data_IF_037607424281
#
_entry.id   IF_037607424281
#
_cell.length_a   1.000
_cell.length_b   1.000
_cell.length_c   1.000
_cell.angle_alpha   90.00
_cell.angle_beta   90.00
_cell.angle_gamma   90.00
#
_symmetry.space_group_name_H-M   'P 1'
#
loop_
_entity.id
_entity.type
_entity.pdbx_description
1 polymer ?
#
# COMPACT_ATOMS: atom_id res chain seq x y z
N UNK A 1 11.87 6.78 2.18
CA UNK A 1 12.69 6.39 2.47
C UNK A 1 13.32 7.14 3.92
N UNK A 2 13.43 6.57 4.80
CA UNK A 2 14.02 6.84 6.26
C UNK A 2 15.56 7.22 6.45
N UNK A 3 15.90 8.57 6.47
CA UNK A 3 17.45 9.12 6.59
C UNK A 3 18.23 8.75 7.69
N UNK A 4 18.94 7.28 7.88
CA UNK A 4 19.67 7.44 9.03
C UNK A 4 21.23 8.05 9.09
N UNK A 5 21.60 7.87 10.41
CA UNK A 5 23.08 8.99 10.39
C UNK A 5 24.02 8.05 10.40
N UNK A 6 25.51 7.80 9.69
CA UNK A 6 26.55 7.39 10.19
C UNK A 6 27.06 7.59 11.73
N UNK A 7 27.53 6.38 12.29
CA UNK A 7 27.95 6.96 14.17
C UNK A 7 29.53 7.35 13.28
N UNK A 8 30.29 8.38 13.40
CA UNK A 8 31.80 8.79 13.11
C UNK A 8 31.92 10.21 12.17
N UNK A 9 30.42 10.69 12.16
CA UNK A 9 31.08 12.06 11.63
C UNK A 9 30.83 12.98 13.03
N UNK A 10 31.76 13.94 13.18
CA UNK A 10 32.08 15.23 13.38
C UNK A 10 30.58 15.93 13.61
N UNK A 11 30.17 16.86 14.65
CA UNK A 11 28.81 17.52 15.15
C UNK A 11 28.66 17.86 13.67
N UNK A 12 27.74 17.49 12.84
CA UNK A 12 27.12 17.76 11.69
C UNK A 12 25.94 18.52 12.70
N UNK A 13 24.94 19.94 12.37
CA UNK A 13 23.54 19.91 13.25
C UNK A 13 22.96 18.94 12.88
N UNK A 14 22.05 18.10 13.75
CA UNK A 14 21.31 17.45 13.29
C UNK A 14 20.07 18.17 12.64
N UNK A 15 20.01 17.69 11.53
CA UNK A 15 18.68 18.48 10.70
C UNK A 15 17.28 18.12 11.11
N UNK A 16 16.94 18.92 11.38
CA UNK A 16 15.47 18.93 12.26
C UNK A 16 15.01 18.12 11.00
N UNK A 17 14.10 16.58 11.83
CA UNK A 17 13.26 15.88 11.23
C UNK A 17 11.81 16.36 11.16
N UNK A 18 11.45 16.93 10.10
CA UNK A 18 9.68 17.55 10.12
C UNK A 18 9.11 16.73 9.39
N UNK A 19 7.74 16.18 10.06
CA UNK A 19 6.83 15.54 9.38
C UNK A 19 5.26 16.01 9.65
N UNK A 20 4.98 16.01 8.60
CA UNK A 20 3.42 16.38 8.47
C UNK A 20 2.47 15.71 9.06
N UNK A 21 1.96 14.92 9.84
CA UNK A 21 0.53 15.01 10.30
C UNK A 21 -0.78 14.92 10.19
N UNK A 22 -1.50 13.98 9.12
CA UNK A 22 -2.40 14.85 8.29
C UNK A 22 -3.83 13.99 8.15
N UNK A 23 -5.00 14.34 8.08
CA UNK A 23 -6.05 13.88 7.98
C UNK A 23 -7.10 14.66 7.48
N UNK A 24 -8.10 14.02 6.12
CA UNK A 24 -8.84 14.59 5.43
C UNK A 24 -10.51 14.11 5.70
N UNK A 25 -11.63 14.54 5.72
CA UNK A 25 -12.67 14.82 5.60
C UNK A 25 -13.46 14.67 3.99
N UNK A 26 -14.38 13.71 3.84
CA UNK A 26 -14.05 14.12 2.21
C UNK A 26 -15.91 13.94 1.85
N UNK A 27 -16.11 13.97 0.54
CA UNK A 27 -17.80 13.95 0.36
C UNK A 27 -17.75 12.61 -0.50
N UNK A 28 -16.96 11.59 -0.06
CA UNK A 28 -17.28 10.38 -0.27
C UNK A 28 -15.71 9.50 -0.48
N UNK A 29 -15.75 8.17 -1.02
CA UNK A 29 -14.72 7.72 -1.09
C UNK A 29 -14.02 7.90 -2.45
N UNK A 30 -14.35 8.02 -3.17
CA UNK A 30 -13.73 7.71 -4.99
C UNK A 30 -12.82 8.95 -4.74
N UNK A 31 -11.25 9.50 -4.58
CA UNK A 31 -11.20 10.90 -5.00
C UNK A 31 -11.35 10.88 -6.40
N UNK A 32 -11.39 10.61 -7.30
CA UNK A 32 -11.28 11.18 -8.57
C UNK A 32 -12.30 12.21 -8.81
N UNK A 33 -13.68 11.95 -8.31
CA UNK A 33 -15.33 12.41 -8.54
C UNK A 33 -15.39 13.17 -6.61
N UNK A 34 -14.83 12.55 -6.14
CA UNK A 34 -14.97 13.43 -4.57
C UNK A 34 -14.22 14.52 -4.37
N UNK A 35 -14.49 15.26 -3.30
CA UNK A 35 -13.76 16.41 -2.78
C UNK A 35 -13.60 16.51 -0.98
N UNK A 36 -12.54 17.09 -0.94
CA UNK A 36 -12.44 17.05 0.60
C UNK A 36 -13.52 18.28 1.07
N UNK A 37 -13.72 18.07 2.40
CA UNK A 37 -15.12 18.74 3.09
C UNK A 37 -14.09 19.36 4.45
N UNK A 38 -12.94 18.51 4.97
CA UNK A 38 -12.35 19.11 5.66
C UNK A 38 -10.94 18.49 5.43
N UNK A 39 -9.84 19.69 6.15
CA UNK A 39 -8.09 19.34 5.89
C UNK A 39 -7.85 19.93 7.88
N UNK A 40 -7.16 19.07 7.97
CA UNK A 40 -6.20 18.96 9.57
C UNK A 40 -5.47 18.77 8.71
N UNK A 41 -4.10 19.06 9.59
CA UNK A 41 -2.88 18.96 10.02
C UNK A 41 -1.69 19.03 11.08
N UNK A 42 -0.37 18.49 11.41
CA UNK A 42 0.47 18.98 12.35
C UNK A 42 1.59 18.45 12.00
N UNK A 43 2.65 19.80 11.87
CA UNK A 43 3.77 19.63 12.62
C UNK A 43 4.39 18.75 13.07
N UNK A 44 5.48 18.26 12.82
CA UNK A 44 6.13 17.48 14.11
C UNK A 44 7.18 17.86 13.94
N UNK A 45 8.19 18.77 15.22
CA UNK A 45 9.73 18.46 14.75
C UNK A 45 10.52 17.86 15.49
N UNK A 46 11.23 16.36 15.44
CA UNK A 46 11.82 15.68 15.80
C UNK A 46 10.72 14.83 16.84
N UNK A 47 10.05 14.63 16.34
CA UNK A 47 8.41 13.68 17.32
C UNK A 47 7.31 15.06 18.30
N UNK A 48 8.06 16.33 18.13
CA UNK A 48 7.25 17.32 18.90
C UNK A 48 6.20 17.87 17.90
N UNK A 49 4.97 17.99 18.04
CA UNK A 49 4.01 18.99 18.01
C UNK A 49 4.58 20.36 17.89
N UNK A 50 4.10 21.29 16.76
CA UNK A 50 5.04 22.37 16.54
C UNK A 50 3.45 23.67 16.05
N UNK A 51 3.14 23.06 15.06
CA UNK A 51 2.37 23.96 14.13
C UNK A 51 1.05 23.26 13.99
N UNK A 52 0.18 23.74 13.55
CA UNK A 52 -0.84 22.92 13.07
C UNK A 52 -2.06 23.93 12.13
N UNK A 53 -2.36 23.09 11.52
CA UNK A 53 -3.51 23.97 10.28
C UNK A 53 -4.98 23.07 10.14
N UNK A 54 -5.95 23.80 10.28
CA UNK A 54 -7.13 22.94 10.28
C UNK A 54 -8.01 23.86 9.34
N UNK A 55 -8.87 23.18 8.46
CA UNK A 55 -10.07 24.17 7.63
C UNK A 55 -11.30 23.64 7.00
N UNK A 56 -12.44 23.76 7.42
CA UNK A 56 -13.09 23.18 6.40
C UNK A 56 -12.93 24.05 4.82
N UNK A 57 -13.92 23.09 3.99
CA UNK A 57 -13.42 23.35 2.35
C UNK A 57 -14.95 22.97 2.32
N UNK A 58 -15.46 24.10 1.27
CA UNK A 58 -16.71 23.73 0.62
C UNK A 58 -16.24 23.30 -0.96
N UNK A 59 -17.04 21.92 -1.06
CA UNK A 59 -16.79 20.77 -1.92
C UNK A 59 -17.36 21.27 -3.06
N UNK A 60 -18.31 22.14 -2.71
CA UNK A 60 -19.04 22.46 -4.45
C UNK A 60 -19.67 21.57 -5.29
N UNK A 61 -20.33 20.69 -4.63
CA UNK A 61 -20.98 19.55 -4.51
C UNK A 61 -21.56 18.82 -3.21
N UNK A 62 -22.60 17.99 -3.81
CA UNK A 62 -23.03 17.41 -2.79
C UNK A 62 -22.23 16.07 -1.83
N UNK A 63 -22.82 16.17 -1.06
CA UNK A 63 -22.10 15.71 0.66
C UNK A 63 -23.05 14.19 0.53
N UNK A 64 -21.88 12.70 0.62
CA UNK A 64 -22.73 11.90 0.59
C UNK A 64 -23.57 11.75 2.09
N UNK A 65 -24.83 11.04 2.05
CA UNK A 65 -25.10 10.67 3.49
C UNK A 65 -24.01 9.94 3.96
N UNK A 66 -23.82 8.96 3.32
CA UNK A 66 -23.12 8.11 4.40
C UNK A 66 -21.73 8.72 4.93
N UNK A 67 -21.24 9.60 4.32
CA UNK A 67 -19.79 10.71 4.61
C UNK A 67 -20.02 11.20 5.89
N UNK A 68 -21.48 12.21 5.49
CA UNK A 68 -21.94 12.89 6.90
C UNK A 68 -22.46 11.66 7.82
N UNK A 69 -22.92 10.94 8.05
CA UNK A 69 -22.95 10.12 8.84
C UNK A 69 -21.56 9.65 9.58
N UNK A 70 -19.97 9.62 9.03
CA UNK A 70 -18.96 9.18 9.61
C UNK A 70 -18.39 10.75 10.37
N UNK A 71 -18.22 11.74 9.37
CA UNK A 71 -17.54 13.16 9.86
C UNK A 71 -18.55 14.43 10.57
N UNK A 72 -20.09 13.74 10.10
CA UNK A 72 -20.92 14.76 10.65
C UNK A 72 -21.12 16.37 10.15
N UNK A 73 -19.88 16.53 9.01
CA UNK A 73 -19.97 17.46 8.45
C UNK A 73 -21.58 17.80 7.42
N UNK A 74 -22.15 18.74 7.74
CA UNK A 74 -23.01 18.99 6.65
C UNK A 74 -23.02 20.11 5.71
N UNK A 75 -23.35 19.86 4.71
CA UNK A 75 -23.47 21.12 3.60
C UNK A 75 -23.87 22.18 3.84
N UNK A 76 -24.13 22.57 4.99
CA UNK A 76 -24.68 23.87 5.71
C UNK A 76 -23.60 24.40 6.52
N UNK A 77 -22.61 23.40 6.71
CA UNK A 77 -21.60 23.73 7.54
C UNK A 77 -20.11 24.18 6.78
N UNK A 78 -20.12 23.66 5.73
CA UNK A 78 -19.17 24.49 4.35
C UNK A 78 -19.78 25.26 3.29
N UNK A 79 -21.21 25.33 3.08
CA UNK A 79 -21.53 26.77 2.45
C UNK A 79 -20.53 27.65 2.18
N UNK A 80 -20.46 28.51 3.13
CA UNK A 80 -19.68 29.75 3.49
C UNK A 80 -17.82 29.31 3.73
N UNK A 81 -17.22 28.13 3.71
CA UNK A 81 -16.00 27.70 3.71
C UNK A 81 -15.02 28.27 2.40
N UNK A 82 -13.85 28.48 2.59
CA UNK A 82 -13.46 28.73 1.12
C UNK A 82 -13.39 27.04 0.41
N UNK A 83 -13.22 27.61 -0.79
CA UNK A 83 -13.35 26.33 -1.73
C UNK A 83 -11.78 25.90 -2.02
N UNK A 84 -12.18 24.68 -2.47
CA UNK A 84 -10.62 23.90 -3.01
C UNK A 84 -9.32 25.04 -3.40
N UNK A 85 -9.81 25.66 -4.55
CA UNK A 85 -8.81 26.66 -5.42
C UNK A 85 -8.72 27.35 -3.89
N UNK A 86 -9.14 27.83 -2.91
CA UNK A 86 -8.66 29.33 -2.37
C UNK A 86 -7.72 28.27 -1.35
N UNK A 87 -7.92 27.13 -0.76
CA UNK A 87 -7.12 26.67 0.56
C UNK A 87 -5.94 26.10 -0.31
N UNK A 88 -5.89 25.24 -1.50
CA UNK A 88 -4.87 25.03 -1.99
C UNK A 88 -3.78 25.32 -2.00
N UNK A 89 -2.98 26.84 -1.76
CA UNK A 89 -2.13 27.40 -1.63
C UNK A 89 -1.30 27.11 -0.59
N UNK A 90 -2.68 27.36 0.57
CA UNK A 90 -2.31 27.30 2.21
C UNK A 90 -2.16 25.80 2.37
N UNK A 91 -2.74 24.94 1.96
CA UNK A 91 -1.98 23.33 2.38
C UNK A 91 -0.69 23.20 1.72
N UNK A 92 -0.20 23.34 0.74
CA UNK A 92 0.82 23.69 -0.07
C UNK A 92 1.67 24.05 0.73
N UNK A 93 1.69 25.01 1.01
CA UNK A 93 3.12 25.75 1.93
C UNK A 93 3.26 25.20 3.30
N UNK A 94 1.83 24.38 3.91
CA UNK A 94 1.78 24.16 5.62
C UNK A 94 2.45 22.97 5.14
N UNK A 95 2.30 21.97 4.19
CA UNK A 95 3.01 20.76 3.65
C UNK A 95 4.52 20.51 3.44
N UNK A 96 4.46 21.93 2.42
CA UNK A 96 6.11 21.84 2.13
C UNK A 96 6.76 20.70 1.02
N UNK A 97 7.64 20.35 1.33
CA UNK A 97 8.88 19.08 0.98
C UNK A 97 8.79 17.88 2.03
N UNK A 98 8.28 18.34 2.96
CA UNK A 98 8.03 17.32 4.23
C UNK A 98 7.11 15.94 4.02
N UNK A 99 7.58 14.95 4.99
CA UNK A 99 7.01 13.43 4.65
C UNK A 99 5.33 13.55 5.49
N UNK A 100 4.85 13.32 4.74
CA UNK A 100 3.03 13.08 4.85
C UNK A 100 3.32 11.79 5.89
N UNK A 101 2.75 12.12 6.88
CA UNK A 101 1.81 10.90 7.87
C UNK A 101 0.58 11.03 7.84
N UNK A 102 -0.07 9.77 7.59
CA UNK A 102 -1.13 9.73 8.15
C UNK A 102 -1.83 8.23 8.16
N UNK A 103 -3.48 8.04 8.52
CA UNK A 103 -3.30 6.73 8.82
C UNK A 103 -4.04 6.21 7.61
N UNK A 104 -3.29 5.45 6.54
CA UNK A 104 -4.20 4.89 5.22
C UNK A 104 -3.59 6.31 4.36
N UNK A 105 -2.42 5.83 4.69
CA UNK A 105 -2.06 7.87 4.28
C UNK A 105 -1.99 7.86 2.30
N UNK A 106 -2.57 6.69 1.65
CA UNK A 106 -2.78 6.57 0.43
C UNK A 106 -4.34 7.14 0.33
N UNK A 107 -5.33 7.40 1.38
CA UNK A 107 -6.94 7.73 0.86
C UNK A 107 -6.48 9.25 1.53
N UNK A 108 -5.61 9.98 2.12
CA UNK A 108 -5.56 11.07 2.06
C UNK A 108 -4.61 11.86 0.94
N UNK A 109 -3.24 11.51 1.14
CA UNK A 109 -2.59 11.85 0.24
C UNK A 109 -3.37 11.80 -1.67
N UNK A 110 -4.46 10.66 -1.87
CA UNK A 110 -4.68 10.74 -3.05
C UNK A 110 -5.69 12.40 -3.40
N UNK A 111 -6.32 12.46 -2.21
CA UNK A 111 -7.41 13.70 -2.03
C UNK A 111 -6.55 14.66 -2.06
N UNK A 112 -5.36 15.10 -1.65
CA UNK A 112 -4.75 16.06 -1.43
C UNK A 112 -4.13 16.50 -2.90
N UNK A 113 -3.63 15.24 -3.59
CA UNK A 113 -2.89 15.07 -5.02
C UNK A 113 -3.72 15.32 -5.98
N UNK A 114 -5.24 15.01 -6.22
CA UNK A 114 -6.01 15.34 -6.92
C UNK A 114 -6.52 16.65 -7.06
N UNK A 115 -6.60 17.22 -5.77
CA UNK A 115 -6.71 18.81 -5.25
C UNK A 115 -5.70 19.60 -6.03
N UNK A 116 -4.35 19.19 -5.87
CA UNK A 116 -3.53 20.08 -6.14
C UNK A 116 -3.53 19.88 -7.55
N UNK A 117 -3.64 19.07 -8.64
CA UNK A 117 -3.57 18.64 -9.98
C UNK A 117 -4.81 19.71 -10.77
N UNK A 118 -6.43 19.13 -9.88
CA UNK A 118 -7.21 20.09 -9.78
C UNK A 118 -6.96 21.81 -10.19
N UNK A 119 -6.69 22.13 -9.22
CA UNK A 119 -6.03 24.14 -8.93
C UNK A 119 -4.81 24.64 -9.07
N UNK A 120 -3.80 23.38 -9.14
CA UNK A 120 -2.60 24.32 -9.57
C UNK A 120 -1.97 23.46 -11.21
N UNK A 121 -2.58 22.49 -11.41
CA UNK A 121 -1.87 21.55 -12.77
C UNK A 121 -0.84 20.64 -12.08
N UNK A 122 -0.57 20.93 -10.64
CA UNK A 122 0.64 19.78 -10.71
C UNK A 122 0.25 19.15 -9.65
N UNK A 123 0.67 17.30 -9.40
CA UNK A 123 0.59 16.63 -8.40
C UNK A 123 1.65 17.20 -7.60
N UNK A 124 1.38 16.91 -5.73
CA UNK A 124 1.83 16.49 -4.73
C UNK A 124 3.56 15.50 -5.37
N UNK A 125 4.69 15.60 -4.25
CA UNK A 125 5.48 14.32 -4.05
C UNK A 125 6.15 14.59 -2.88
N UNK A 126 5.56 14.66 -2.41
CA UNK A 126 5.74 14.42 -0.66
C UNK A 126 5.83 13.01 -0.25
N UNK A 127 7.17 12.80 -0.05
CA UNK A 127 7.59 11.04 0.48
C UNK A 127 6.04 10.62 2.00
N UNK A 128 5.60 9.67 1.58
CA UNK A 128 4.22 9.45 2.41
C UNK A 128 4.93 8.19 3.22
N UNK A 129 4.39 8.38 4.46
CA UNK A 129 4.91 7.21 5.87
C UNK A 129 3.37 7.17 6.24
N UNK A 130 2.75 5.44 5.98
CA UNK A 130 1.71 5.05 6.99
C UNK A 130 1.75 4.65 7.84
N UNK A 131 1.04 4.99 8.69
CA UNK A 131 0.85 4.84 10.10
C UNK A 131 -0.13 3.42 10.42
N UNK A 132 -0.50 3.06 9.71
CA UNK A 132 -1.77 1.99 9.83
C UNK A 132 -0.65 0.46 9.31
N UNK A 133 -0.13 0.56 8.30
CA UNK A 133 0.79 0.16 7.84
C UNK A 133 1.92 -0.52 8.84
N UNK A 134 2.70 0.06 9.53
CA UNK A 134 3.57 0.23 10.43
C UNK A 134 2.77 -0.51 11.95
N UNK A 135 1.51 0.08 12.53
CA UNK A 135 1.25 -0.72 13.44
C UNK A 135 0.76 -2.08 13.28
N UNK A 136 0.31 -2.34 12.18
CA UNK A 136 -0.06 -3.84 11.79
C UNK A 136 1.64 -4.61 11.78
N UNK A 137 2.46 -3.71 11.09
CA UNK A 137 3.46 -4.72 11.56
C UNK A 137 4.00 -5.08 12.28
N UNK A 138 4.27 -4.18 13.40
CA UNK A 138 4.46 -3.90 14.91
C UNK A 138 3.72 -5.02 15.45
N UNK A 139 1.93 -5.00 15.20
CA UNK A 139 0.77 -5.94 16.08
C UNK A 139 0.42 -6.73 15.22
N UNK A 140 0.92 -7.53 14.96
CA UNK A 140 0.30 -8.46 13.55
C UNK A 140 -1.29 -9.31 13.96
N UNK A 141 -1.49 -9.47 15.51
CA UNK A 141 -2.01 -10.16 16.08
C UNK A 141 -3.74 -9.38 16.10
N UNK A 142 -3.12 -8.35 16.25
CA UNK A 142 -4.41 -7.17 16.44
C UNK A 142 -5.51 -7.71 15.48
N UNK A 143 -6.74 -7.74 16.04
CA UNK A 143 -7.82 -8.05 15.63
C UNK A 143 -8.36 -6.30 14.07
N UNK A 144 -8.20 -5.43 15.11
CA UNK A 144 -8.06 -3.96 14.31
C UNK A 144 -6.51 -3.53 13.92
N UNK A 145 -6.50 -2.89 13.02
CA UNK A 145 -5.40 -1.76 12.61
C UNK A 145 -6.24 -0.41 12.61
N UNK A 146 -7.38 0.04 12.38
CA UNK A 146 -7.86 1.11 12.92
C UNK A 146 -6.97 2.18 13.58
N UNK A 147 -7.55 3.67 13.33
CA UNK A 147 -6.68 4.78 14.29
C UNK A 147 -7.02 4.91 15.58
N UNK A 148 -8.16 4.31 15.92
CA UNK A 148 -9.05 4.19 17.37
C UNK A 148 -8.18 2.64 18.06
N UNK A 149 -7.89 1.88 17.54
CA UNK A 149 -7.32 0.95 17.73
C UNK A 149 -5.84 1.31 17.94
N UNK A 150 -5.20 1.91 17.13
CA UNK A 150 -3.54 2.37 17.56
C UNK A 150 -3.94 3.37 18.77
N UNK A 151 -4.93 4.49 18.84
CA UNK A 151 -4.61 5.38 19.88
C UNK A 151 -5.18 4.52 21.35
N UNK A 152 -5.53 3.88 21.33
CA UNK A 152 -5.66 2.51 22.56
C UNK A 152 -4.74 2.23 22.82
N UNK A 153 -4.57 1.48 21.80
CA UNK A 153 -3.18 0.43 22.12
C UNK A 153 -1.89 1.54 22.90
N UNK A 154 -1.82 3.10 22.42
CA UNK A 154 -0.81 4.16 22.99
C UNK A 154 -1.25 4.90 24.29
N UNK A 155 -2.71 4.47 24.43
CA UNK A 155 -3.24 5.59 25.55
C UNK A 155 -3.54 6.90 25.39
N UNK A 156 -4.10 6.89 24.18
CA UNK A 156 -4.13 8.27 23.68
C UNK A 156 -5.70 8.49 23.90
N UNK A 157 -6.02 9.52 24.65
CA UNK A 157 -7.60 10.04 24.79
C UNK A 157 -7.55 10.52 23.55
N UNK A 158 -8.88 10.26 23.04
CA UNK A 158 -9.67 10.95 21.97
C UNK A 158 -10.89 11.30 21.75
N UNK A 159 -11.33 12.45 20.83
CA UNK A 159 -12.91 12.09 20.80
C UNK A 159 -13.58 11.30 19.17
N UNK A 160 -14.66 10.24 20.16
CA UNK A 160 -15.24 9.42 19.11
C UNK A 160 -15.83 9.87 17.96
N UNK A 161 -15.92 11.49 17.20
CA UNK A 161 -15.91 12.14 16.02
C UNK A 161 -14.97 12.18 15.40
N UNK A 162 -15.49 11.43 13.99
CA UNK A 162 -14.65 11.37 13.19
C UNK A 162 -14.44 13.29 12.57
N UNK A 163 -13.70 13.45 13.18
CA UNK A 163 -13.18 15.40 12.62
C UNK A 163 -11.44 15.29 12.38
N UNK A 164 -10.89 15.49 11.42
CA UNK A 164 -9.78 15.80 10.68
C UNK A 164 -8.65 16.26 11.71
N UNK A 165 -9.14 17.15 12.73
CA UNK A 165 -8.38 17.56 13.83
C UNK A 165 -8.21 16.74 14.63
N UNK A 166 -9.04 16.16 15.47
CA UNK A 166 -9.33 15.07 16.28
C UNK A 166 -8.46 14.05 16.05
N UNK A 167 -8.79 13.46 15.10
CA UNK A 167 -7.40 12.46 14.15
C UNK A 167 -6.08 12.92 13.98
N UNK A 168 -5.91 13.49 13.71
CA UNK A 168 -4.73 13.92 13.43
C UNK A 168 -4.17 14.19 14.49
N UNK A 169 -4.90 14.80 15.99
CA UNK A 169 -3.96 15.00 17.23
C UNK A 169 -3.55 13.80 18.08
N UNK A 170 -4.60 12.77 17.43
CA UNK A 170 -4.49 11.38 18.43
C UNK A 170 -3.58 10.61 17.34
N UNK A 171 -3.23 10.86 16.23
CA UNK A 171 -2.18 10.52 15.70
C UNK A 171 -0.82 10.72 15.99
N UNK A 172 -0.54 11.85 15.84
CA UNK A 172 0.34 12.81 16.47
C UNK A 172 0.74 12.73 17.78
N UNK A 173 -0.30 12.39 18.29
CA UNK A 173 0.59 11.71 19.90
C UNK A 173 0.75 10.88 19.50
N UNK A 174 0.17 9.41 19.23
CA UNK A 174 0.84 7.62 18.73
C UNK A 174 1.85 7.72 18.43
N UNK A 175 2.04 8.47 16.90
CA UNK A 175 2.71 8.36 15.90
C UNK A 175 4.39 8.14 16.60
N UNK A 176 4.72 9.17 17.44
CA UNK A 176 6.04 9.24 17.47
C UNK A 176 6.88 7.68 18.22
N UNK A 177 5.79 7.32 19.04
CA UNK A 177 5.72 5.94 20.23
C UNK A 177 5.96 4.54 18.95
N UNK A 178 5.24 4.51 18.17
CA UNK A 178 5.03 3.69 17.09
C UNK A 178 5.95 3.86 16.45
N UNK A 179 6.58 4.92 15.63
CA UNK A 179 7.81 5.04 15.19
C UNK A 179 8.96 4.42 15.75
N UNK A 180 9.20 4.92 16.95
CA UNK A 180 10.47 4.09 17.76
C UNK A 180 10.47 2.60 17.79
N UNK A 181 9.47 2.25 17.71
CA UNK A 181 9.10 0.12 17.82
C UNK A 181 9.26 0.44 16.80
N UNK A 182 9.02 0.70 15.68
CA UNK A 182 9.00 0.24 14.03
C UNK A 182 10.64 0.43 14.28
N UNK A 183 11.18 1.59 14.34
CA UNK A 183 12.60 1.59 13.96
C UNK A 183 13.44 0.74 15.27
N UNK A 184 12.97 0.81 16.07
CA UNK A 184 13.59 -0.65 17.06
C UNK A 184 13.64 -2.09 16.08
N UNK A 185 12.60 -2.69 15.73
CA UNK A 185 12.15 -3.74 14.83
C UNK A 185 12.71 -3.63 13.98
N UNK A 186 13.14 -2.80 13.19
CA UNK A 186 13.91 -3.24 11.94
C UNK A 186 15.52 -2.26 11.88
N UNK A 187 15.84 -2.25 13.44
CA UNK A 187 17.39 -1.22 13.10
C UNK A 187 18.12 -1.95 12.74
N UNK A 188 18.44 -3.47 12.71
CA UNK A 188 19.77 -3.99 11.33
C UNK A 188 18.91 -4.09 10.00
N UNK A 189 18.23 -3.79 10.04
CA UNK A 189 17.52 -3.35 8.14
C UNK A 189 18.56 -1.91 8.07
N UNK A 190 18.03 -1.13 8.48
CA UNK A 190 18.15 0.17 9.03
C UNK A 190 19.75 0.59 8.89
N UNK A 191 20.63 -0.50 9.43
CA UNK A 191 22.17 -0.32 9.45
C UNK A 191 22.48 -0.92 8.13
N UNK A 192 21.94 -1.86 7.49
CA UNK A 192 22.76 -2.01 6.50
C UNK A 192 22.20 -1.24 4.92
N UNK A 193 21.40 -0.31 5.17
CA UNK A 193 21.22 0.74 4.12
C UNK A 193 22.48 1.42 3.63
N UNK A 194 23.50 1.49 4.04
CA UNK A 194 24.41 2.27 3.95
C UNK A 194 25.17 1.15 3.01
N UNK A 195 25.19 -0.04 3.02
CA UNK A 195 26.26 -1.11 2.50
C UNK A 195 24.79 -1.76 1.11
N UNK A 196 24.20 -1.16 0.57
CA UNK A 196 23.09 -1.96 -0.27
C UNK A 196 23.76 -2.61 -1.50
N UNK A 197 24.41 -1.72 -1.96
CA UNK A 197 25.09 -2.27 -3.20
C UNK A 197 25.85 -4.28 -3.00
N UNK A 198 26.70 -3.62 -1.93
CA UNK A 198 27.29 -5.60 -1.09
C UNK A 198 26.00 -6.44 -1.37
N UNK A 199 25.16 -5.85 -0.17
CA UNK A 199 23.88 -6.23 -0.13
C UNK A 199 23.37 -6.98 -1.56
N UNK A 200 23.11 -6.35 -2.43
CA UNK A 200 22.73 -6.89 -3.80
C UNK A 200 23.80 -8.02 -4.67
N UNK A 201 24.55 -7.38 -3.99
CA UNK A 201 25.74 -8.27 -4.66
C UNK A 201 25.78 -9.96 -4.13
N UNK A 202 25.80 -9.72 -3.07
CA UNK A 202 25.38 -10.84 -1.98
C UNK A 202 23.87 -11.82 -2.43
N UNK A 203 22.93 -10.97 -2.82
CA UNK A 203 21.74 -11.47 -2.65
C UNK A 203 21.76 -11.87 -4.20
N UNK A 204 22.29 -11.41 -5.13
CA UNK A 204 22.73 -12.43 -6.48
C UNK A 204 23.13 -13.61 -6.27
N UNK A 205 24.66 -13.64 -6.02
CA UNK A 205 24.99 -14.74 -5.39
C UNK A 205 24.06 -15.88 -4.94
N UNK A 206 23.18 -15.50 -4.04
CA UNK A 206 22.37 -16.15 -3.08
C UNK A 206 21.26 -16.86 -4.40
N UNK A 207 20.94 -15.81 -4.86
CA UNK A 207 19.70 -16.15 -5.89
C UNK A 207 20.12 -17.57 -6.78
N UNK A 208 21.45 -17.29 -7.58
CA UNK A 208 22.38 -18.05 -8.70
C UNK A 208 22.62 -19.81 -7.91
N UNK A 209 23.04 -19.59 -6.91
CA UNK A 209 23.22 -20.96 -5.95
C UNK A 209 22.18 -21.99 -5.70
N UNK A 210 21.07 -21.13 -5.04
CA UNK A 210 19.65 -21.65 -5.33
C UNK A 210 19.24 -22.14 -6.20
N UNK A 211 19.69 -21.33 -7.63
CA UNK A 211 18.94 -21.63 -8.79
C UNK A 211 19.79 -23.01 -9.45
N UNK A 212 21.21 -23.72 -8.98
CA UNK A 212 21.95 -24.21 -9.32
C UNK A 212 20.90 -25.46 -8.51
N UNK A 213 20.71 -25.48 -6.93
CA UNK A 213 20.45 -26.36 -6.16
C UNK A 213 18.87 -26.56 -6.91
N UNK A 214 18.41 -25.62 -7.10
CA UNK A 214 16.99 -25.93 -7.74
C UNK A 214 16.89 -27.00 -8.89
N UNK A 215 18.12 -26.70 -9.99
CA UNK A 215 18.21 -27.74 -11.04
C UNK A 215 18.83 -29.35 -10.59
N UNK A 216 19.51 -29.22 -9.74
CA UNK A 216 19.77 -30.46 -9.50
C UNK A 216 18.55 -31.23 -9.09
N UNK A 217 17.83 -30.74 -7.84
CA UNK A 217 16.55 -31.11 -7.71
C UNK A 217 16.09 -31.89 -8.78
N UNK A 218 15.31 -30.82 -9.53
CA UNK A 218 14.71 -31.79 -11.00
C UNK A 218 15.44 -32.54 -11.19
N UNK A 219 16.86 -32.78 -11.30
CA UNK A 219 17.57 -34.10 -11.76
C UNK A 219 17.70 -35.06 -10.94
N UNK A 220 17.22 -34.74 -9.80
CA UNK A 220 17.01 -36.03 -8.78
C UNK A 220 15.88 -36.51 -8.81
N UNK A 221 15.07 -35.41 -9.06
CA UNK A 221 13.13 -35.89 -9.09
C UNK A 221 12.75 -36.86 -10.74
N UNK A 222 14.04 -36.92 -11.48
CA UNK A 222 13.52 -37.18 -12.59
C UNK A 222 14.44 -38.99 -12.55
N UNK A 223 15.17 -38.88 -11.80
CA UNK A 223 15.98 -40.02 -11.55
C UNK A 223 15.09 -41.06 -10.66
N UNK A 224 14.45 -40.40 -9.60
CA UNK A 224 13.20 -40.79 -8.66
C UNK A 224 12.10 -41.54 -9.36
N UNK A 225 11.48 -40.54 -10.13
CA UNK A 225 10.58 -40.83 -11.34
C UNK A 225 10.92 -42.16 -12.01
N UNK A 226 11.96 -42.30 -12.63
CA UNK A 226 12.34 -43.38 -13.52
C UNK A 226 11.89 -44.80 -12.37
N UNK A 227 13.08 -44.38 -11.59
CA UNK A 227 13.14 -45.07 -10.54
C UNK A 227 11.93 -46.94 -10.42
N UNK A 228 10.09 -45.59 -10.19
CA UNK A 228 9.47 -45.68 -9.63
C UNK A 228 8.29 -46.41 -11.21
N UNK A 229 8.73 -45.66 -12.31
CA UNK A 229 8.27 -46.01 -13.54
C UNK A 229 8.77 -47.46 -13.34
N UNK A 230 10.25 -48.07 -13.41
CA UNK A 230 10.97 -49.48 -13.64
C UNK A 230 10.05 -50.44 -12.62
N UNK A 231 9.17 -50.14 -11.74
CA UNK A 231 8.93 -50.59 -10.68
C UNK A 231 9.67 -50.69 -9.20
N UNK A 232 10.20 -49.45 -9.01
CA UNK A 232 10.89 -49.52 -7.65
C UNK A 232 10.02 -49.75 -6.44
N UNK A 233 10.33 -50.15 -5.28
CA UNK A 233 9.53 -50.02 -4.16
C UNK A 233 9.86 -48.56 -3.53
N UNK A 234 9.27 -48.15 -2.80
CA UNK A 234 9.02 -46.98 -2.13
C UNK A 234 10.58 -46.87 -1.07
N UNK A 235 11.09 -46.13 -0.93
CA UNK A 235 12.68 -45.55 -0.61
C UNK A 235 12.37 -44.62 0.77
N UNK A 236 13.06 -45.09 2.02
CA UNK A 236 12.89 -44.60 3.40
C UNK A 236 14.63 -43.77 3.41
N UNK A 237 14.38 -42.67 3.95
CA UNK A 237 15.72 -41.76 4.39
C UNK A 237 15.79 -42.14 6.10
N UNK A 238 16.90 -42.53 6.32
CA UNK A 238 17.44 -42.75 8.08
C UNK A 238 16.57 -41.86 8.86
N UNK A 239 15.87 -40.61 8.38
CA UNK A 239 15.59 -39.43 9.20
C UNK A 239 13.69 -40.21 9.01
N UNK A 240 13.56 -41.02 8.71
CA UNK A 240 12.07 -41.15 8.59
C UNK A 240 11.00 -40.56 7.32
N UNK A 241 12.00 -40.20 6.67
CA UNK A 241 11.24 -39.76 5.33
C UNK A 241 10.95 -40.48 4.25
N UNK A 242 10.17 -40.42 3.90
CA UNK A 242 9.66 -41.82 2.99
C UNK A 242 9.64 -41.28 1.01
N UNK A 243 10.02 -42.01 0.59
CA UNK A 243 9.96 -41.73 -0.96
C UNK A 243 8.95 -42.55 -1.18
N UNK A 244 8.05 -42.17 -1.92
CA UNK A 244 6.51 -42.66 -2.66
C UNK A 244 6.43 -41.74 -4.06
N UNK A 245 5.74 -42.52 -5.03
CA UNK A 245 5.36 -42.23 -6.12
C UNK A 245 3.97 -42.20 -6.06
N UNK A 246 3.15 -40.73 -6.45
CA UNK A 246 1.65 -40.51 -6.04
C UNK A 246 1.08 -40.04 -7.48
N UNK A 247 0.32 -40.62 -8.17
CA UNK A 247 -0.50 -39.79 -9.17
C UNK A 247 -1.64 -39.49 -8.51
N UNK A 248 -1.70 -37.66 -9.01
CA UNK A 248 -2.70 -37.01 -8.62
C UNK A 248 -3.20 -36.18 -10.12
N UNK A 249 -4.91 -37.27 -9.68
CA UNK A 249 -5.89 -36.80 -11.14
C UNK A 249 -5.94 -35.25 -10.90
N UNK A 250 -6.17 -34.33 -11.56
CA UNK A 250 -6.84 -33.19 -11.45
C UNK A 250 -8.15 -32.93 -12.91
N UNK A 251 -9.06 -32.67 -12.35
CA UNK A 251 -10.31 -32.24 -13.45
C UNK A 251 -10.41 -31.12 -13.82
N UNK A 252 -10.60 -30.76 -14.67
CA UNK A 252 -11.17 -29.34 -15.38
C UNK A 252 -12.58 -29.32 -15.87
N UNK A 253 -13.23 -28.24 -15.33
CA UNK A 253 -14.82 -28.14 -16.38
C UNK A 253 -14.96 -27.08 -17.47
N UNK A 254 -15.13 -27.41 -18.40
CA UNK A 254 -15.58 -26.04 -19.36
C UNK A 254 -16.52 -25.67 -18.85
N UNK A 255 -16.86 -24.18 -18.90
CA UNK A 255 -17.35 -22.88 -18.35
C UNK A 255 -18.63 -23.15 -19.29
N UNK A 256 -18.54 -23.00 -20.42
CA UNK A 256 -19.46 -23.22 -21.48
C UNK A 256 -20.67 -24.03 -21.33
N UNK A 257 -20.23 -25.40 -20.86
CA UNK A 257 -20.84 -26.67 -20.89
C UNK A 257 -21.51 -26.29 -19.54
N UNK A 258 -21.43 -25.97 -18.57
CA UNK A 258 -21.63 -26.03 -16.99
C UNK A 258 -21.92 -24.79 -16.62
N UNK A 259 -21.92 -23.69 -17.58
CA UNK A 259 -22.91 -22.63 -17.16
C UNK A 259 -24.12 -22.46 -17.16
N UNK A 260 -25.32 -22.47 -18.26
CA UNK A 260 -26.47 -23.08 -17.74
C UNK A 260 -26.77 -23.28 -16.20
N UNK A 261 -26.19 -24.52 -15.91
CA UNK A 261 -26.37 -25.30 -14.29
C UNK A 261 -25.89 -24.23 -13.16
N UNK A 262 -25.15 -23.64 -13.39
CA UNK A 262 -24.72 -23.00 -12.56
C UNK A 262 -25.24 -21.80 -12.43
N UNK A 263 -25.81 -21.00 -13.43
CA UNK A 263 -26.75 -20.03 -13.19
C UNK A 263 -28.30 -20.38 -12.50
N UNK A 264 -28.42 -21.69 -13.25
CA UNK A 264 -30.04 -22.15 -12.60
C UNK A 264 -29.74 -22.42 -11.20
N UNK A 265 -28.90 -22.83 -10.54
CA UNK A 265 -28.27 -22.89 -8.98
C UNK A 265 -27.84 -21.85 -7.78
N UNK A 266 -28.06 -20.93 -9.01
CA UNK A 266 -27.11 -19.82 -8.55
C UNK A 266 -25.88 -19.43 -7.68
N UNK A 267 -24.95 -20.38 -8.27
CA UNK A 267 -23.57 -20.28 -8.25
C UNK A 267 -22.47 -19.96 -8.74
N UNK A 268 -23.23 -19.54 -9.97
CA UNK A 268 -21.69 -18.97 -11.35
C UNK A 268 -20.63 -17.98 -10.72
N UNK A 269 -21.28 -16.79 -9.83
CA UNK A 269 -20.20 -15.99 -9.33
C UNK A 269 -19.09 -16.80 -8.35
N UNK A 270 -19.85 -18.04 -7.53
CA UNK A 270 -18.76 -18.14 -7.39
C UNK A 270 -17.40 -19.14 -7.60
N UNK A 271 -18.93 -20.12 -9.00
CA UNK A 271 -17.52 -20.72 -9.46
C UNK A 271 -16.67 -20.02 -11.09
N UNK A 272 -17.01 -18.84 -11.24
CA UNK A 272 -16.25 -17.93 -11.85
C UNK A 272 -15.16 -17.10 -11.08
N UNK A 273 -14.47 -16.89 -10.95
CA UNK A 273 -13.02 -16.14 -10.48
C UNK A 273 -12.93 -15.20 -11.75
N UNK A 274 -13.06 -14.09 -11.74
CA UNK A 274 -12.60 -12.76 -12.66
C UNK A 274 -11.42 -12.59 -12.66
N UNK A 275 -10.44 -13.50 -14.25
CA UNK A 275 -8.88 -12.84 -14.63
C UNK A 275 -8.80 -11.38 -14.58
N UNK A 276 -8.68 -10.52 -14.08
CA UNK A 276 -7.92 -8.96 -13.90
C UNK A 276 -6.86 -8.73 -14.62
N UNK A 277 -6.06 -9.84 -15.11
CA UNK A 277 -4.93 -9.74 -15.44
C UNK A 277 -5.27 -9.72 -17.56
N UNK A 278 -6.27 -10.40 -17.61
CA UNK A 278 -6.53 -10.76 -19.10
C UNK A 278 -8.03 -9.62 -19.47
N UNK A 279 -8.07 -8.86 -18.48
CA UNK A 279 -9.34 -7.33 -18.56
C UNK A 279 -8.19 -6.77 -19.33
N UNK A 280 -7.37 -6.26 -18.32
CA UNK A 280 -6.06 -5.14 -18.22
C UNK A 280 -5.73 -5.48 -19.40
N UNK A 281 -5.17 -6.79 -19.79
CA UNK A 281 -4.75 -6.68 -21.46
C UNK A 281 -5.98 -6.30 -22.64
N UNK A 282 -7.24 -6.76 -22.57
CA UNK A 282 -8.10 -6.44 -23.33
C UNK A 282 -8.56 -4.97 -23.36
N UNK A 283 -8.48 -4.27 -22.52
CA UNK A 283 -8.18 -2.65 -22.43
C UNK A 283 -7.14 -2.18 -23.01
N UNK A 284 -5.88 -2.36 -22.73
CA UNK A 284 -4.28 -1.90 -23.67
C UNK A 284 -4.85 -2.77 -25.46
N UNK A 285 -5.72 -3.46 -25.48
CA UNK A 285 -5.82 -3.88 -26.95
C UNK A 285 -6.53 -3.60 -27.76
N UNK A 286 -5.99 -3.83 -29.03
CA UNK A 286 -6.85 -2.72 -30.43
C UNK A 286 -8.31 -4.08 -30.48
N UNK A 287 -8.63 -5.10 -29.67
CA UNK A 287 -10.11 -5.77 -29.66
C UNK A 287 -11.15 -5.78 -29.97
N UNK A 288 -11.08 -4.74 -29.10
CA UNK A 288 -12.71 -3.73 -28.24
C UNK A 288 -12.87 -2.85 -28.79
N UNK A 289 -14.57 -1.88 -28.89
CA UNK A 289 -14.33 -0.95 -29.29
C UNK A 289 -14.18 0.13 -28.28
N UNK A 290 -13.99 1.37 -28.67
CA UNK A 290 -13.96 2.36 -27.25
C UNK A 290 -14.46 2.40 -26.26
N UNK A 291 -15.76 2.84 -26.59
CA UNK A 291 -16.72 2.51 -25.69
C UNK A 291 -16.46 1.49 -24.65
N UNK A 292 -16.75 -0.02 -25.32
CA UNK A 292 -16.34 -0.86 -24.50
C UNK A 292 -14.82 -1.20 -23.09
N UNK A 293 -13.75 -0.40 -23.98
CA UNK A 293 -12.59 -0.09 -22.87
C UNK A 293 -12.61 0.87 -21.69
N UNK A 294 -13.09 1.71 -22.29
CA UNK A 294 -13.94 3.25 -21.28
C UNK A 294 -15.00 2.52 -20.10
N UNK A 295 -15.67 1.63 -20.52
CA UNK A 295 -16.74 0.71 -19.45
C UNK A 295 -15.99 0.16 -18.32
N UNK A 296 -15.12 -1.14 -19.26
CA UNK A 296 -13.40 -1.98 -18.46
C UNK A 296 -12.78 -0.81 -17.43
N UNK A 297 -12.41 0.58 -17.70
CA UNK A 297 -11.07 1.06 -17.16
C UNK A 297 -12.17 1.65 -16.23
N UNK A 298 -13.64 2.31 -16.23
CA UNK A 298 -14.42 2.91 -15.67
C UNK A 298 -14.51 2.20 -14.11
N UNK A 299 -14.65 0.81 -14.30
CA UNK A 299 -14.95 -0.45 -13.74
C UNK A 299 -13.78 -0.62 -12.81
N UNK A 300 -12.66 -0.41 -12.85
CA UNK A 300 -11.15 -0.27 -12.35
C UNK A 300 -11.61 -0.54 -10.65
N UNK A 301 -11.22 -0.63 -10.01
CA UNK A 301 -10.30 -0.31 -8.32
C UNK A 301 -9.47 -0.58 -8.35
N UNK A 302 -8.77 0.05 -7.95
CA UNK A 302 -7.14 -0.01 -6.88
C UNK A 302 -7.61 -0.50 -5.92
N UNK A 303 -7.49 -1.89 -5.28
CA UNK A 303 -7.56 -2.64 -4.26
C UNK A 303 -6.50 -2.71 -2.95
N UNK A 304 -4.85 -2.31 -4.20
CA UNK A 304 -3.87 -1.89 -2.96
C UNK A 304 -2.63 -1.90 -3.95
N UNK A 305 -1.51 -1.21 -3.32
CA UNK A 305 -0.68 -1.25 -4.04
C UNK A 305 0.29 -1.88 -3.29
N UNK A 306 1.20 -2.64 -3.84
CA UNK A 306 2.23 -3.63 -3.65
C UNK A 306 3.03 -3.27 -4.50
N UNK A 307 4.74 -2.82 -3.43
CA UNK A 307 5.48 -2.39 -4.00
C UNK A 307 6.33 -3.80 -3.77
N UNK A 308 7.19 -3.93 -5.37
CA UNK A 308 7.94 -5.27 -5.27
C UNK A 308 9.17 -4.75 -5.57
N UNK A 309 9.94 -5.46 -5.35
CA UNK A 309 11.25 -5.25 -5.89
C UNK A 309 11.82 -6.08 -6.82
N UNK A 310 12.73 -5.46 -8.44
CA UNK A 310 12.45 -6.15 -9.36
C UNK A 310 14.26 -6.40 -9.92
N UNK A 311 14.64 -7.10 -10.44
CA UNK A 311 16.20 -6.87 -10.76
C UNK A 311 15.53 -7.21 -12.11
N UNK A 312 16.01 -6.02 -12.83
CA UNK A 312 16.26 -5.58 -14.89
C UNK A 312 17.69 -6.34 -14.82
N UNK A 313 17.78 -6.81 -16.20
CA UNK A 313 19.17 -6.93 -16.51
C UNK A 313 18.77 -5.33 -17.31
N UNK A 314 20.23 -5.16 -17.22
CA UNK A 314 20.50 -3.63 -18.39
C UNK A 314 20.88 -4.21 -19.20
N UNK A 315 20.35 -4.03 -20.77
CA UNK A 315 21.14 -4.73 -21.47
C UNK A 315 21.98 -3.83 -22.09
N UNK A 316 23.45 -4.19 -21.81
CA UNK A 316 24.52 -3.88 -22.73
C UNK A 316 25.10 -4.06 -23.94
N UNK A 317 24.08 -3.11 -24.80
CA UNK A 317 24.58 -2.87 -26.13
C UNK A 317 24.43 -1.04 -25.99
N UNK A 318 25.48 -0.25 -25.67
CA UNK A 318 25.63 0.68 -26.00
C UNK A 318 26.96 1.13 -25.39
N UNK A 319 28.05 1.18 -25.77
CA UNK A 319 29.51 1.55 -25.67
C UNK A 319 30.69 0.36 -26.23
N UNK A 320 30.24 0.81 -27.53
CA UNK A 320 31.42 -0.03 -28.74
C UNK A 320 31.78 1.00 -29.85
N UNK A 321 32.17 2.22 -29.58
CA UNK A 321 32.73 2.57 -30.84
C UNK A 321 33.43 3.85 -29.95
#
# INVERSE_FOLDING_TARGET
MIWFRREGDRAVPKKKCIEIVLDVETTGLDYTKERMVEFAAIRLENGKMKDRFETLINPQQHIRKSSMAVHGITEEDVKDAPTEAEVMPMILDFIGDYHIVAHNVIFDYSFINEASIRTTGNPITNPRIDSQMMFKEIYPDLESCGLEALMNKFNVEFDTRHRAMADTEGLAKAYPELKKLYEKKYAWQIQQLDNIDYLFERYLRIQQAVQIMQSEMQDLKSVFRLHFEKGGESVHSPNGETLIYQSKQSYAYDLVEIKDVLEEVGALHKAVKLNNNFVDRLIQSGSISKENKEKLAAARQLLSETRNIHIIKSDRKADRV
#
